data_IF_202440244205
#
_entry.id   IF_202440244205
#
_cell.length_a   1.000
_cell.length_b   1.000
_cell.length_c   1.000
_cell.angle_alpha   90.00
_cell.angle_beta   90.00
_cell.angle_gamma   90.00
#
_symmetry.space_group_name_H-M   'P 1'
#
loop_
_entity.id
_entity.type
_entity.pdbx_description
1 polymer ?
#
# COMPACT_ATOMS: atom_id res chain seq x y z
N UNK A 1 19.90 -6.10 -12.21
CA UNK A 1 19.36 -5.38 -11.14
C UNK A 1 19.56 -5.66 -9.28
N UNK A 2 19.61 -5.33 -8.45
CA UNK A 2 19.88 -5.35 -7.35
C UNK A 2 19.32 -6.84 -6.40
N UNK A 3 20.06 -7.02 -5.50
CA UNK A 3 19.92 -8.06 -4.43
C UNK A 3 18.75 -8.49 -4.42
N UNK A 4 17.73 -9.12 -3.99
CA UNK A 4 16.23 -9.36 -3.70
C UNK A 4 15.93 -8.54 -2.78
N UNK A 5 16.85 -9.21 -1.33
CA UNK A 5 16.91 -8.42 -0.14
C UNK A 5 17.05 -6.82 -0.37
N UNK A 6 17.88 -6.60 -0.92
CA UNK A 6 18.31 -4.68 -1.35
C UNK A 6 17.27 -4.27 -1.71
N UNK A 7 16.14 -4.72 -2.44
CA UNK A 7 15.05 -4.70 -3.06
C UNK A 7 14.24 -3.90 -1.94
N UNK A 8 13.67 -5.17 -1.14
CA UNK A 8 12.69 -4.60 -0.12
C UNK A 8 12.83 -3.87 1.27
N UNK A 9 14.38 -3.61 1.50
CA UNK A 9 14.97 -2.52 2.10
C UNK A 9 15.14 -1.08 1.35
N UNK A 10 15.12 -0.71 0.12
CA UNK A 10 14.97 0.41 -0.65
C UNK A 10 13.22 0.32 -0.36
N UNK A 11 12.50 -0.61 -0.84
CA UNK A 11 11.04 -0.65 -1.29
C UNK A 11 10.48 0.20 0.04
N UNK A 12 10.92 -0.68 1.41
CA UNK A 12 10.30 -0.11 2.68
C UNK A 12 10.66 1.35 3.24
N UNK A 13 12.04 1.76 2.59
CA UNK A 13 12.15 3.14 3.10
C UNK A 13 11.44 4.20 2.25
N UNK A 14 11.74 3.99 0.83
CA UNK A 14 10.76 4.76 -0.15
C UNK A 14 9.79 4.85 0.15
N UNK A 15 8.33 3.89 0.52
CA UNK A 15 7.05 3.87 1.81
C UNK A 15 7.10 4.69 2.80
N UNK A 16 8.46 4.76 3.61
CA UNK A 16 8.13 5.25 4.35
C UNK A 16 8.38 7.18 4.35
N UNK A 17 9.41 7.09 3.24
CA UNK A 17 9.22 8.73 2.64
C UNK A 17 7.64 9.35 2.07
N UNK A 18 7.22 8.67 0.99
CA UNK A 18 6.33 8.53 0.55
C UNK A 18 5.55 8.99 0.95
N UNK A 19 5.08 8.21 2.48
CA UNK A 19 4.00 7.84 3.11
C UNK A 19 3.81 9.58 4.43
N UNK A 20 5.27 9.98 5.06
CA UNK A 20 5.51 10.88 5.71
C UNK A 20 5.44 11.87 4.85
N UNK A 21 5.28 12.37 3.18
CA UNK A 21 5.60 13.25 2.46
C UNK A 21 3.85 13.49 2.69
N UNK A 22 3.07 12.71 2.27
CA UNK A 22 1.79 12.53 2.38
C UNK A 22 1.06 13.00 3.19
N UNK A 23 1.40 13.32 4.38
CA UNK A 23 1.36 13.85 5.68
C UNK A 23 1.74 14.99 6.34
N UNK A 24 2.66 15.55 5.21
CA UNK A 24 2.90 16.69 5.76
C UNK A 24 2.41 18.27 5.77
N UNK A 25 0.71 17.93 5.09
CA UNK A 25 0.00 19.13 5.14
C UNK A 25 -1.39 18.29 6.35
N UNK A 26 -1.23 18.59 7.34
CA UNK A 26 -2.49 17.82 8.31
C UNK A 26 -3.98 18.38 7.51
N UNK A 27 -5.27 18.09 7.86
CA UNK A 27 -6.75 18.06 7.00
C UNK A 27 -6.80 19.88 7.54
N UNK A 28 -7.43 20.64 6.46
CA UNK A 28 -7.84 21.77 7.04
C UNK A 28 -6.58 22.47 6.79
N UNK A 29 -5.47 22.21 6.00
CA UNK A 29 -4.36 22.84 6.58
C UNK A 29 -4.79 24.54 5.66
N UNK A 30 -5.32 24.50 4.39
CA UNK A 30 -5.31 25.40 3.68
C UNK A 30 -6.93 26.11 3.90
N UNK A 31 -6.46 26.98 5.18
CA UNK A 31 -8.02 28.14 5.26
C UNK A 31 -8.24 28.95 4.45
N UNK A 32 -7.66 29.48 3.05
CA UNK A 32 -8.04 30.26 2.10
C UNK A 32 -8.63 31.82 2.96
N UNK A 33 -8.58 32.30 3.82
CA UNK A 33 -9.08 33.63 4.03
C UNK A 33 -8.53 34.40 3.52
N UNK A 34 -9.48 35.28 2.95
CA UNK A 34 -9.69 36.63 2.14
C UNK A 34 -9.40 37.58 3.00
N UNK A 35 -9.62 37.96 3.72
CA UNK A 35 -10.20 38.89 4.89
C UNK A 35 -9.09 39.23 5.67
N UNK A 36 -8.05 37.94 5.92
CA UNK A 36 -6.99 38.23 6.60
C UNK A 36 -5.56 37.69 6.34
N UNK A 37 -5.39 37.38 4.61
CA UNK A 37 -4.78 37.32 3.95
C UNK A 37 -3.89 35.69 3.91
N UNK A 38 -4.46 35.03 5.07
CA UNK A 38 -3.76 33.73 5.19
C UNK A 38 -4.25 32.45 4.36
N UNK A 39 -3.27 32.33 3.67
CA UNK A 39 -3.40 31.19 2.37
C UNK A 39 -3.40 29.97 3.90
N UNK A 40 -2.84 29.45 4.44
CA UNK A 40 -2.67 28.25 5.29
C UNK A 40 -2.09 28.51 6.87
N UNK A 41 -2.56 27.52 7.49
CA UNK A 41 -2.29 27.03 8.97
C UNK A 41 -1.06 26.80 8.89
N UNK A 42 0.70 27.53 9.49
CA UNK A 42 1.63 27.12 9.39
C UNK A 42 1.87 26.14 10.01
N UNK A 43 1.24 25.78 11.34
CA UNK A 43 1.30 24.83 12.60
C UNK A 43 0.55 23.78 11.78
N UNK A 44 -0.03 23.76 10.74
CA UNK A 44 -0.11 22.43 10.33
C UNK A 44 0.32 22.07 8.91
N UNK A 45 1.75 22.72 8.76
CA UNK A 45 2.63 22.24 7.85
C UNK A 45 4.08 21.34 8.47
N UNK A 46 4.36 20.15 7.87
CA UNK A 46 5.05 19.61 8.87
C UNK A 46 6.42 18.92 7.85
N UNK A 47 7.84 19.33 7.89
CA UNK A 47 8.99 18.53 7.49
C UNK A 47 8.77 17.29 7.32
N UNK A 48 9.32 16.52 6.51
CA UNK A 48 9.62 15.44 7.25
C UNK A 48 10.77 14.92 7.46
N UNK A 49 12.23 15.91 7.23
CA UNK A 49 13.33 15.55 7.03
C UNK A 49 13.87 14.20 7.36
N UNK A 50 13.39 12.98 6.56
CA UNK A 50 14.14 11.50 6.43
C UNK A 50 15.81 11.46 5.82
N UNK A 51 16.43 11.28 6.84
CA UNK A 51 17.94 10.73 6.57
C UNK A 51 17.88 9.36 6.95
N UNK A 52 17.49 8.45 5.73
CA UNK A 52 18.03 7.21 5.96
C UNK A 52 18.95 6.65 5.33
N UNK A 53 19.31 5.55 4.82
CA UNK A 53 19.98 4.82 3.81
C UNK A 53 20.23 4.95 2.52
N UNK A 54 19.09 5.27 2.37
CA UNK A 54 19.09 4.92 1.04
C UNK A 54 18.08 6.50 0.32
N UNK A 55 17.68 7.30 0.83
CA UNK A 55 16.85 8.58 0.94
C UNK A 55 17.36 9.72 1.56
N UNK A 56 17.43 10.85 1.74
CA UNK A 56 17.52 11.91 1.99
C UNK A 56 16.73 12.73 1.85
N UNK A 57 15.68 13.48 2.40
CA UNK A 57 14.23 14.22 2.32
C UNK A 57 13.91 14.79 2.89
N UNK A 58 14.46 16.37 3.00
CA UNK A 58 13.48 17.30 3.59
C UNK A 58 12.06 17.59 3.78
N UNK A 59 11.38 17.29 2.84
CA UNK A 59 9.78 17.97 2.54
C UNK A 59 9.48 19.45 2.83
N UNK A 60 8.62 20.37 3.25
CA UNK A 60 7.12 19.37 3.26
C UNK A 60 6.49 18.59 1.25
N UNK A 61 5.69 17.94 0.85
CA UNK A 61 4.92 17.50 -0.22
C UNK A 61 4.90 19.46 -0.78
N UNK A 62 5.12 19.57 -1.75
CA UNK A 62 4.74 20.18 -2.65
C UNK A 62 2.95 20.70 -2.73
N UNK A 63 2.28 19.98 -2.94
CA UNK A 63 1.00 19.68 -3.16
C UNK A 63 0.19 19.83 -1.79
N UNK A 64 -1.09 20.05 -2.05
CA UNK A 64 -2.01 20.19 -0.99
C UNK A 64 -2.64 18.21 -1.22
N UNK A 65 -2.68 18.13 0.20
CA UNK A 65 -3.22 16.76 0.69
C UNK A 65 -4.64 16.72 0.27
N UNK A 66 -4.70 15.11 -0.36
CA UNK A 66 -5.58 14.84 -0.68
C UNK A 66 -6.78 14.83 -0.07
N UNK A 67 -8.08 14.50 -0.41
CA UNK A 67 -9.07 14.03 0.57
C UNK A 67 -8.87 12.48 1.58
N UNK A 68 -8.42 11.81 0.19
CA UNK A 68 -8.15 10.22 1.14
C UNK A 68 -6.95 10.68 2.12
N UNK A 69 -6.68 11.55 2.39
CA UNK A 69 -4.95 11.55 2.66
C UNK A 69 -4.03 10.79 1.95
N UNK A 70 -3.95 9.88 1.52
CA UNK A 70 -3.17 9.09 1.00
C UNK A 70 -3.97 8.12 0.16
N UNK A 71 -3.14 7.47 -1.37
CA UNK A 71 -3.86 6.52 -1.80
C UNK A 71 -3.77 5.02 -1.35
N UNK A 72 -4.44 4.18 -1.51
CA UNK A 72 -4.41 2.78 -1.25
C UNK A 72 -3.37 2.62 -1.86
N UNK A 73 -2.56 1.66 -1.32
CA UNK A 73 -1.41 0.81 -1.61
C UNK A 73 -1.79 -0.56 -1.49
N UNK A 74 -1.46 -1.52 -3.10
CA UNK A 74 -1.49 -2.39 -3.46
C UNK A 74 -0.11 -3.25 -3.18
N UNK A 75 0.10 -4.57 -3.18
CA UNK A 75 1.26 -4.86 -2.92
C UNK A 75 1.01 -6.50 -3.81
N UNK A 76 1.88 -7.09 -4.49
CA UNK A 76 1.24 -8.66 -5.17
C UNK A 76 3.02 -9.23 -5.40
N UNK A 77 3.46 -9.22 -3.63
CA UNK A 77 4.79 -9.96 -4.33
C UNK A 77 3.97 -11.24 -3.35
N UNK A 78 4.41 -12.55 -3.46
CA UNK A 78 4.11 -13.88 -2.78
C UNK A 78 5.19 -14.17 -1.94
N UNK A 79 6.67 -13.72 -2.42
CA UNK A 79 7.76 -13.81 -1.12
C UNK A 79 7.85 -13.73 0.50
N UNK A 80 8.51 -14.46 1.13
CA UNK A 80 8.26 -13.98 2.29
C UNK A 80 8.90 -12.45 2.73
N UNK A 81 10.13 -11.96 1.76
CA UNK A 81 9.79 -10.44 2.42
C UNK A 81 8.88 -9.47 1.72
N UNK A 82 8.34 -10.04 0.84
CA UNK A 82 6.60 -9.23 0.22
C UNK A 82 6.08 -9.53 0.80
N UNK A 83 5.52 -10.19 1.94
CA UNK A 83 4.45 -10.42 2.57
C UNK A 83 5.02 -9.21 3.99
N UNK A 84 5.92 -9.59 4.27
CA UNK A 84 6.08 -8.65 5.22
C UNK A 84 6.21 -7.26 4.84
N UNK A 85 6.59 -6.89 4.03
CA UNK A 85 6.29 -5.31 3.33
C UNK A 85 5.02 -5.02 3.18
N UNK A 86 4.23 -5.79 2.41
CA UNK A 86 2.67 -6.10 2.53
C UNK A 86 1.93 -5.50 4.14
N UNK A 87 2.45 -6.65 4.51
CA UNK A 87 2.09 -6.45 6.12
C UNK A 87 2.45 -5.11 7.19
N UNK A 88 3.27 -4.75 6.65
CA UNK A 88 4.36 -3.38 6.88
C UNK A 88 3.17 -2.15 6.24
N UNK A 89 3.21 -2.15 4.94
CA UNK A 89 3.05 -0.97 4.77
C UNK A 89 1.94 -1.07 3.87
N UNK A 90 1.02 -2.17 3.35
CA UNK A 90 -0.07 -2.14 2.18
C UNK A 90 -1.02 -1.90 2.86
N UNK A 91 -2.10 -1.60 2.48
CA UNK A 91 -3.43 -1.63 2.93
C UNK A 91 -4.36 -2.74 1.77
N UNK A 92 -3.99 -3.59 0.88
CA UNK A 92 -4.07 -4.66 0.35
C UNK A 92 -3.36 -5.45 -0.73
N UNK A 93 -3.12 -6.69 -0.36
CA UNK A 93 -2.27 -7.80 -1.68
C UNK A 93 -3.53 -8.09 -2.48
N UNK A 94 -2.59 -8.47 -3.65
CA UNK A 94 -3.21 -9.00 -4.63
C UNK A 94 -2.39 -10.61 -4.75
N UNK A 95 -3.32 -11.65 -4.76
CA UNK A 95 -2.85 -13.13 -4.48
C UNK A 95 -3.14 -14.05 -5.35
N UNK A 96 -2.94 -15.27 -5.73
CA UNK A 96 -3.31 -16.18 -6.09
C UNK A 96 -2.44 -17.51 -6.37
N UNK A 97 -3.62 -18.64 -5.53
CA UNK A 97 -3.20 -19.31 -5.39
C UNK A 97 -3.63 -20.76 -5.76
N UNK A 98 -3.08 -21.99 -5.92
CA UNK A 98 -3.83 -22.64 -7.24
C UNK A 98 -5.20 -23.59 -6.72
N UNK A 99 -5.13 -23.70 -4.72
CA UNK A 99 -6.05 -24.16 -4.01
C UNK A 99 -6.60 -23.54 -3.18
N UNK A 100 -8.00 -23.57 -2.41
CA UNK A 100 -8.14 -23.06 -1.34
C UNK A 100 -7.64 -23.38 -0.13
N UNK A 101 -6.71 -24.46 0.35
CA UNK A 101 -5.81 -24.83 1.17
C UNK A 101 -4.96 -23.98 1.07
N UNK A 102 -4.34 -23.47 0.29
CA UNK A 102 -2.94 -22.74 -0.11
C UNK A 102 -3.49 -21.26 -0.24
N UNK A 103 -4.69 -21.21 -0.18
CA UNK A 103 -5.43 -19.21 -0.30
C UNK A 103 -5.49 -19.44 1.56
N UNK A 104 -5.96 -20.16 2.37
CA UNK A 104 -6.15 -19.68 3.59
C UNK A 104 -5.10 -20.21 4.38
N UNK A 105 -3.96 -20.85 3.84
CA UNK A 105 -2.56 -20.90 4.85
C UNK A 105 -1.98 -19.44 4.23
N UNK A 106 -2.42 -18.97 3.20
CA UNK A 106 -1.24 -17.76 2.55
C UNK A 106 -2.24 -16.67 3.59
N UNK A 107 -3.67 -16.66 3.91
CA UNK A 107 -4.19 -15.43 4.26
C UNK A 107 -3.54 -15.84 5.79
N UNK A 108 -3.61 -16.87 6.53
CA UNK A 108 -3.72 -17.09 7.89
C UNK A 108 -1.67 -16.57 8.09
N UNK A 109 -1.15 -17.04 6.90
CA UNK A 109 0.32 -16.65 6.93
C UNK A 109 0.48 -14.89 7.22
N UNK A 110 0.05 -14.37 6.30
CA UNK A 110 -0.04 -12.87 5.98
C UNK A 110 -0.59 -12.04 7.06
N UNK A 111 -1.93 -12.39 7.45
CA UNK A 111 -2.44 -11.90 8.63
C UNK A 111 -1.63 -12.33 10.02
N UNK A 112 -1.06 -13.13 10.44
CA UNK A 112 -0.01 -13.47 11.73
C UNK A 112 0.70 -12.21 11.55
N UNK A 113 1.42 -11.65 10.56
CA UNK A 113 2.67 -10.84 10.22
C UNK A 113 2.42 -9.18 11.01
N UNK A 114 0.98 -9.28 10.71
CA UNK A 114 0.55 -7.66 11.15
C UNK A 114 1.18 -7.23 12.29
N UNK A 115 0.62 -8.23 13.77
CA UNK A 115 0.90 -7.94 14.48
C UNK A 115 2.40 -7.16 15.42
N UNK A 116 3.35 -7.55 14.39
CA UNK A 116 4.48 -7.15 14.40
C UNK A 116 5.28 -5.18 14.03
N UNK A 117 3.79 -4.97 13.28
CA UNK A 117 3.35 -3.79 12.71
C UNK A 117 2.45 -2.93 13.63
N UNK A 118 2.18 -3.84 14.92
CA UNK A 118 1.15 -2.81 15.58
C UNK A 118 -0.20 -2.76 14.61
N UNK A 119 -0.58 -3.45 13.90
CA UNK A 119 -1.67 -3.39 12.94
C UNK A 119 -2.91 -4.64 13.34
N UNK A 120 -3.86 -4.19 12.86
CA UNK A 120 -5.02 -5.53 13.05
C UNK A 120 -5.61 -6.08 11.77
N UNK A 121 -5.75 -7.51 11.89
CA UNK A 121 -6.11 -8.28 10.67
C UNK A 121 -7.06 -7.46 9.69
N UNK A 122 -7.79 -6.41 10.32
CA UNK A 122 -9.04 -5.77 9.48
C UNK A 122 -8.42 -4.71 8.20
N UNK A 123 -6.94 -4.39 8.94
CA UNK A 123 -6.69 -3.03 8.01
C UNK A 123 -5.54 -3.49 6.62
N UNK A 124 -6.01 -5.09 6.60
CA UNK A 124 -4.78 -4.98 5.48
C UNK A 124 -6.14 -6.32 4.28
N UNK A 125 -6.41 -6.07 3.46
CA UNK A 125 -7.59 -6.72 2.49
C UNK A 125 -6.71 -8.12 1.95
N UNK A 126 -6.92 -8.82 1.71
CA UNK A 126 -6.10 -9.89 0.24
C UNK A 126 -7.27 -10.31 -0.41
N UNK A 127 -6.90 -10.15 -1.68
CA UNK A 127 -7.82 -10.00 -2.71
C UNK A 127 -6.97 -11.21 -3.78
N UNK A 128 -7.66 -12.37 -3.79
CA UNK A 128 -7.92 -13.65 -4.96
C UNK A 128 -7.77 -13.69 -6.17
N UNK A 129 -7.03 -13.49 -6.86
CA UNK A 129 -7.38 -13.45 -8.53
C UNK A 129 -8.04 -14.49 -8.76
N UNK A 130 -9.46 -14.14 -9.46
CA UNK A 130 -9.88 -15.43 -9.85
C UNK A 130 -10.36 -15.43 -11.53
N UNK A 131 -10.36 -16.27 -12.44
CA UNK A 131 -10.56 -16.27 -14.11
C UNK A 131 -12.39 -16.80 -13.52
N UNK A 132 -13.17 -16.05 -14.03
CA UNK A 132 -14.68 -16.55 -14.40
C UNK A 132 -15.23 -16.38 -15.35
N UNK A 133 -15.23 -17.79 -16.18
CA UNK A 133 -15.74 -17.88 -17.74
C UNK A 133 -17.42 -18.51 -17.15
N UNK A 134 -18.72 -17.75 -17.55
CA UNK A 134 -20.02 -17.94 -17.42
C UNK A 134 -20.78 -18.39 -18.82
N UNK A 135 -21.49 -19.60 -19.20
CA UNK A 135 -22.05 -19.69 -20.44
C UNK A 135 -23.35 -20.44 -20.05
N UNK A 136 -24.46 -19.91 -20.80
CA UNK A 136 -26.11 -20.59 -20.18
C UNK A 136 -25.80 -22.00 -20.35
N UNK A 137 -25.06 -23.20 -21.23
CA UNK A 137 -25.23 -24.25 -20.76
C UNK A 137 -23.87 -25.18 -20.75
N UNK A 138 -23.20 -25.78 -19.74
CA UNK A 138 -21.80 -26.27 -19.87
C UNK A 138 -21.33 -27.46 -20.41
N UNK A 139 -21.53 -27.50 -22.00
CA UNK A 139 -20.29 -28.19 -22.51
C UNK A 139 -19.84 -27.87 -23.81
N UNK A 140 -20.59 -26.42 -24.40
CA UNK A 140 -19.74 -25.90 -25.45
C UNK A 140 -18.60 -25.06 -25.17
N UNK A 141 -18.33 -25.03 -24.07
CA UNK A 141 -17.49 -23.22 -23.75
C UNK A 141 -16.24 -23.80 -23.14
N UNK A 142 -16.15 -24.90 -23.03
CA UNK A 142 -14.79 -25.76 -21.96
C UNK A 142 -13.59 -25.83 -23.23
N UNK A 143 -13.96 -25.14 -24.67
CA UNK A 143 -12.69 -25.37 -25.35
C UNK A 143 -11.75 -24.42 -25.50
N UNK A 144 -13.04 -22.85 -25.21
CA UNK A 144 -12.10 -21.54 -25.38
C UNK A 144 -10.89 -21.51 -23.97
N UNK A 145 -10.73 -21.98 -23.53
CA UNK A 145 -9.96 -21.94 -22.23
C UNK A 145 -8.66 -22.87 -22.32
N UNK A 146 -8.03 -23.42 -23.29
CA UNK A 146 -6.76 -24.03 -23.66
C UNK A 146 -6.21 -23.70 -25.01
N UNK A 147 -6.41 -22.33 -25.39
CA UNK A 147 -5.30 -21.43 -25.92
C UNK A 147 -3.83 -21.14 -25.18
#
# INVERSE_FOLDING_TARGET
HPEHALRYRIADEYLQVVKGLWDSWEEDAFVRNKETGQFFDKNKLHTLDHHGDFFKVAGPLNIARTPQGRPIIFQAGASDDGKKLAARHADAIFTHQESLAEAQAFYQDVKSQLSAYQRTPDQLHIFHGVSVIVGDDAPEDMQLVRG
#
